data_IF_634866340433
#
_entry.id   IF_634866340433
#
_cell.length_a   1.000
_cell.length_b   1.000
_cell.length_c   1.000
_cell.angle_alpha   90.00
_cell.angle_beta   90.00
_cell.angle_gamma   90.00
#
_symmetry.space_group_name_H-M   'P 1'
#
loop_
_entity.id
_entity.type
_entity.pdbx_description
1 polymer ?
#
# COMPACT_ATOMS: atom_id res chain seq x y z
N UNK A 1 -4.10 -24.34 -24.73
CA UNK A 1 -3.43 -23.91 -23.63
C UNK A 1 -4.88 -24.33 -22.65
N UNK A 2 -6.04 -22.91 -23.37
CA UNK A 2 -7.23 -22.85 -22.95
C UNK A 2 -8.24 -23.56 -22.48
N UNK A 3 -8.18 -24.82 -23.40
CA UNK A 3 -9.42 -26.28 -22.96
C UNK A 3 -8.29 -26.91 -22.13
N UNK A 4 -7.34 -27.17 -21.48
CA UNK A 4 -6.86 -27.84 -20.81
C UNK A 4 -7.24 -26.79 -19.77
N UNK A 5 -6.71 -25.48 -19.28
CA UNK A 5 -7.12 -24.73 -18.08
C UNK A 5 -8.51 -24.91 -17.94
N UNK A 6 -9.78 -24.31 -18.64
CA UNK A 6 -11.21 -25.04 -18.63
C UNK A 6 -11.23 -26.22 -17.72
N UNK A 7 -10.90 -27.59 -18.68
CA UNK A 7 -10.93 -28.44 -17.74
C UNK A 7 -10.48 -28.92 -16.70
N UNK A 8 -8.89 -28.33 -16.16
CA UNK A 8 -8.78 -27.94 -14.79
C UNK A 8 -9.68 -27.38 -13.64
N UNK A 9 -10.20 -26.16 -14.82
CA UNK A 9 -10.90 -25.27 -13.60
C UNK A 9 -12.83 -25.81 -13.59
N UNK A 10 -13.31 -26.50 -14.35
CA UNK A 10 -14.72 -26.76 -14.31
C UNK A 10 -14.33 -28.62 -13.63
N UNK A 11 -13.16 -29.03 -13.58
CA UNK A 11 -13.40 -30.72 -12.93
C UNK A 11 -12.66 -30.15 -10.84
N UNK A 12 -11.72 -29.17 -10.80
CA UNK A 12 -11.96 -28.86 -9.93
C UNK A 12 -13.01 -28.03 -9.14
N UNK A 13 -13.68 -27.41 -9.75
CA UNK A 13 -15.25 -26.82 -9.37
C UNK A 13 -16.03 -28.19 -8.69
N UNK A 14 -16.24 -29.22 -9.99
CA UNK A 14 -16.96 -30.12 -9.58
C UNK A 14 -16.49 -30.86 -8.56
N UNK A 15 -15.41 -30.99 -7.99
CA UNK A 15 -14.84 -31.96 -7.30
C UNK A 15 -15.12 -31.20 -6.02
N UNK A 16 -14.30 -29.75 -5.26
CA UNK A 16 -14.96 -28.80 -4.90
C UNK A 16 -16.42 -29.06 -4.67
N UNK A 17 -17.76 -29.05 -5.21
CA UNK A 17 -18.64 -28.87 -4.90
C UNK A 17 -19.23 -30.27 -4.50
N UNK A 18 -18.72 -31.25 -5.09
CA UNK A 18 -18.94 -32.79 -4.83
C UNK A 18 -18.53 -32.76 -2.74
N UNK A 19 -17.47 -32.23 -2.63
CA UNK A 19 -17.28 -31.93 -1.51
C UNK A 19 -17.46 -31.39 -0.63
N UNK A 20 -18.34 -30.66 -1.08
CA UNK A 20 -19.52 -30.05 0.12
C UNK A 20 -19.10 -28.26 0.01
N UNK A 21 -17.94 -28.06 -0.86
CA UNK A 21 -17.60 -26.37 -1.02
C UNK A 21 -16.85 -25.80 -2.17
N UNK A 22 -16.19 -24.71 -2.19
CA UNK A 22 -15.57 -24.23 -3.70
C UNK A 22 -14.19 -24.37 -3.19
N UNK A 23 -13.42 -24.15 -4.38
CA UNK A 23 -12.23 -24.58 -4.37
C UNK A 23 -11.16 -23.19 -3.81
N UNK A 24 -10.70 -23.01 -3.11
CA UNK A 24 -9.92 -22.16 -2.93
C UNK A 24 -8.36 -21.85 -3.69
N UNK A 25 -8.08 -20.95 -4.56
CA UNK A 25 -6.87 -20.69 -5.65
C UNK A 25 -7.22 -19.89 -6.29
N UNK A 26 -5.75 -19.04 -6.35
CA UNK A 26 -5.92 -17.79 -7.48
C UNK A 26 -5.80 -18.35 -8.56
N UNK A 27 -5.89 -17.52 -9.74
CA UNK A 27 -5.22 -18.03 -11.12
C UNK A 27 -4.20 -18.54 -11.44
N UNK A 28 -2.83 -17.66 -11.23
CA UNK A 28 -1.95 -18.52 -10.79
C UNK A 28 -1.52 -20.08 -10.72
N UNK A 29 -2.51 -20.48 -9.63
CA UNK A 29 -2.37 -21.52 -9.19
C UNK A 29 -3.05 -22.80 -10.31
N UNK A 30 -4.12 -21.92 -11.06
CA UNK A 30 -4.60 -22.70 -12.18
C UNK A 30 -3.95 -22.93 -13.26
N UNK A 31 -3.46 -22.00 -13.66
CA UNK A 31 -1.87 -21.90 -14.65
C UNK A 31 -0.89 -22.85 -14.47
N UNK A 32 -0.34 -22.91 -13.14
CA UNK A 32 0.84 -23.93 -13.31
C UNK A 32 0.10 -25.39 -12.81
N UNK A 33 -0.79 -25.76 -12.42
CA UNK A 33 -1.31 -27.00 -12.33
C UNK A 33 -1.79 -27.24 -14.04
N UNK A 34 -2.38 -26.73 -14.62
CA UNK A 34 -2.61 -26.89 -16.25
C UNK A 34 -1.19 -26.78 -16.86
N UNK A 35 -0.34 -26.30 -16.10
CA UNK A 35 1.35 -26.19 -17.14
C UNK A 35 1.60 -27.75 -16.73
N UNK A 36 1.44 -28.55 -15.24
CA UNK A 36 2.09 -29.70 -14.96
C UNK A 36 1.15 -30.80 -15.58
N UNK A 37 -0.33 -30.80 -16.08
CA UNK A 37 -1.07 -31.89 -16.69
C UNK A 37 -1.64 -31.80 -17.92
N UNK A 38 -1.25 -32.55 -18.83
CA UNK A 38 -1.58 -33.48 -19.89
C UNK A 38 -2.97 -33.78 -20.24
N UNK A 39 -3.54 -34.64 -19.16
CA UNK A 39 -4.62 -35.19 -18.72
C UNK A 39 -5.51 -34.96 -17.35
N UNK A 40 -6.20 -33.73 -16.99
CA UNK A 40 -6.36 -33.65 -15.84
C UNK A 40 -7.64 -34.32 -15.18
N UNK A 41 -7.34 -34.94 -14.67
CA UNK A 41 -8.32 -35.37 -13.27
C UNK A 41 -8.28 -35.02 -12.03
N UNK A 42 -9.60 -34.35 -11.72
CA UNK A 42 -9.86 -33.73 -10.29
C UNK A 42 -10.06 -34.94 -9.23
N UNK A 43 -9.60 -35.12 -8.26
CA UNK A 43 -9.41 -36.12 -6.71
C UNK A 43 -9.69 -35.58 -5.66
N UNK A 44 -10.84 -35.57 -4.97
CA UNK A 44 -10.95 -34.99 -3.57
C UNK A 44 -10.10 -36.00 -2.94
N UNK A 45 -9.70 -35.32 -1.80
CA UNK A 45 -8.36 -35.19 -0.68
C UNK A 45 -9.21 -34.72 0.87
N UNK A 46 -8.82 -35.88 1.92
CA UNK A 46 -9.01 -35.48 3.28
C UNK A 46 -7.31 -35.03 4.11
N UNK A 47 -7.79 -34.34 5.12
CA UNK A 47 -6.71 -34.04 6.09
C UNK A 47 -7.64 -34.25 7.45
N UNK A 48 -6.85 -34.45 8.27
CA UNK A 48 -7.27 -34.44 9.95
C UNK A 48 -7.94 -32.88 10.13
N UNK A 49 -8.93 -33.13 10.75
CA UNK A 49 -9.55 -32.04 11.01
C UNK A 49 -8.88 -31.22 12.18
N UNK A 50 -7.80 -31.75 12.82
CA UNK A 50 -7.03 -30.75 13.60
C UNK A 50 -6.41 -29.53 12.74
N UNK A 51 -6.01 -29.80 12.12
CA UNK A 51 -5.42 -29.21 10.99
C UNK A 51 -6.71 -27.54 11.09
N UNK A 52 -7.26 -27.68 11.45
CA UNK A 52 -8.41 -26.64 11.06
C UNK A 52 -8.42 -25.24 12.08
N UNK A 53 -7.74 -25.85 13.35
CA UNK A 53 -7.61 -24.66 13.85
C UNK A 53 -5.98 -24.22 13.70
N UNK A 54 -5.26 -24.36 13.06
CA UNK A 54 -4.31 -23.72 12.32
C UNK A 54 -4.93 -22.31 11.73
N UNK A 55 -3.90 -21.44 11.85
CA UNK A 55 -4.15 -20.19 10.90
C UNK A 55 -4.81 -20.59 9.46
N UNK A 56 -5.57 -20.10 8.86
CA UNK A 56 -6.25 -20.56 7.70
C UNK A 56 -5.21 -20.38 6.93
N UNK A 57 -4.57 -19.09 6.52
CA UNK A 57 -3.55 -18.65 5.52
C UNK A 57 -2.08 -19.76 5.41
N UNK A 58 -1.84 -20.29 6.49
CA UNK A 58 -0.64 -21.74 6.73
C UNK A 58 -1.70 -23.05 6.13
N UNK A 59 -2.46 -23.08 6.54
CA UNK A 59 -3.39 -24.24 5.80
C UNK A 59 -3.55 -24.54 4.26
N UNK A 60 -3.93 -22.99 3.79
CA UNK A 60 -3.91 -22.86 2.42
C UNK A 60 -2.36 -23.05 1.93
N UNK A 61 -1.44 -21.74 1.96
CA UNK A 61 -0.58 -22.26 1.60
C UNK A 61 0.01 -24.09 1.72
N UNK A 62 0.35 -24.21 2.52
CA UNK A 62 0.25 -25.66 2.72
C UNK A 62 -0.21 -26.02 1.44
N UNK A 63 -1.28 -26.15 1.50
CA UNK A 63 -1.88 -27.31 0.00
C UNK A 63 -1.85 -26.51 -1.29
N UNK A 64 -1.35 -25.01 -1.31
CA UNK A 64 -1.40 -24.16 -2.85
C UNK A 64 0.15 -24.30 -3.31
N UNK A 65 1.23 -23.33 -2.45
CA UNK A 65 2.37 -23.32 -3.14
C UNK A 65 3.18 -24.39 -2.76
N UNK A 66 3.50 -25.61 -1.77
CA UNK A 66 3.95 -26.99 -1.98
C UNK A 66 3.95 -28.03 -2.53
N UNK A 67 1.99 -28.16 -2.72
CA UNK A 67 1.64 -28.98 -3.42
C UNK A 67 0.42 -29.06 -4.72
N UNK A 68 0.24 -27.60 -4.73
CA UNK A 68 -0.80 -27.36 -6.15
C UNK A 68 -1.85 -27.79 -5.98
N UNK A 69 -2.59 -28.36 -4.42
CA UNK A 69 -3.50 -28.43 -4.58
C UNK A 69 -4.44 -27.58 -3.86
N UNK A 70 -6.35 -27.39 -4.23
CA UNK A 70 -6.92 -26.25 -4.06
C UNK A 70 -7.80 -27.03 -2.88
N UNK A 71 -7.40 -26.43 -1.73
CA UNK A 71 -8.29 -25.88 -0.09
C UNK A 71 -9.48 -26.12 -0.66
N UNK A 72 -10.24 -26.69 0.08
CA UNK A 72 -12.08 -26.20 -0.27
C UNK A 72 -12.39 -25.80 1.23
N UNK A 73 -12.97 -24.69 0.77
CA UNK A 73 -14.26 -23.65 1.52
C UNK A 73 -15.34 -24.16 1.62
N UNK A 74 -16.29 -24.07 2.90
CA UNK A 74 -17.46 -24.53 2.92
C UNK A 74 -18.49 -23.31 3.09
N UNK A 75 -19.58 -23.54 3.77
CA UNK A 75 -20.74 -21.89 4.14
C UNK A 75 -19.70 -20.98 4.60
N UNK A 76 -19.89 -19.88 4.68
CA UNK A 76 -19.12 -18.42 5.19
C UNK A 76 -17.50 -18.59 5.03
N UNK A 77 -17.07 -19.28 3.69
CA UNK A 77 -15.79 -18.95 3.84
C UNK A 77 -14.54 -19.71 4.66
N UNK A 78 -15.18 -20.50 5.83
CA UNK A 78 -14.61 -21.69 6.82
C UNK A 78 -13.65 -22.67 5.72
N UNK A 79 -12.48 -23.21 6.17
CA UNK A 79 -12.05 -24.34 5.43
C UNK A 79 -12.82 -25.19 5.78
N UNK A 80 -13.00 -26.87 4.93
CA UNK A 80 -13.11 -27.73 5.52
C UNK A 80 -12.20 -28.71 5.59
N UNK A 81 -11.86 -29.58 5.66
CA UNK A 81 -10.68 -30.54 6.03
C UNK A 81 -10.49 -31.65 4.82
N UNK A 82 -10.52 -31.14 3.66
CA UNK A 82 -10.93 -31.39 2.50
C UNK A 82 -9.85 -30.29 0.80
N UNK A 83 -9.45 -30.85 0.34
CA UNK A 83 -8.32 -30.68 -0.98
C UNK A 83 -8.80 -31.34 -2.09
N UNK A 84 -8.73 -30.67 -2.74
CA UNK A 84 -8.93 -31.13 -4.51
C UNK A 84 -7.58 -30.82 -5.25
N UNK A 85 -7.13 -32.58 -5.35
CA UNK A 85 -5.57 -32.44 -6.45
C UNK A 85 -5.82 -33.10 -7.62
N UNK A 86 -4.99 -32.68 -9.21
CA UNK A 86 -5.62 -33.07 -10.26
C UNK A 86 -4.12 -33.82 -10.58
N UNK A 87 -4.47 -35.49 -11.07
CA UNK A 87 -3.66 -36.35 -11.32
C UNK A 87 -3.70 -35.90 -12.55
N UNK A 88 -2.56 -36.07 -13.38
CA UNK A 88 -2.18 -36.54 -14.52
C UNK A 88 -2.66 -37.64 -15.88
N UNK A 89 -3.21 -38.43 -15.31
CA UNK A 89 -4.12 -39.72 -15.55
C UNK A 89 -5.47 -39.72 -15.01
N UNK A 90 -5.99 -40.45 -15.80
CA UNK A 90 -7.63 -41.59 -15.22
C UNK A 90 -6.71 -42.84 -14.71
N UNK A 91 -6.99 -42.83 -13.33
CA UNK A 91 -6.31 -43.97 -12.64
C UNK A 91 -7.26 -44.90 -12.61
N UNK A 92 -7.20 -46.19 -12.89
CA UNK A 92 -8.35 -47.15 -12.64
C UNK A 92 -7.90 -47.66 -10.89
N UNK A 93 -7.27 -46.93 -10.31
CA UNK A 93 -7.44 -47.06 -8.97
C UNK A 93 -7.65 -45.41 -8.44
N UNK A 94 -8.37 -44.60 -8.02
CA UNK A 94 -8.38 -43.27 -7.50
C UNK A 94 -8.48 -43.18 -6.32
N UNK A 95 -8.45 -44.48 -5.61
CA UNK A 95 -8.23 -44.18 -4.00
C UNK A 95 -6.75 -44.45 -3.80
N UNK A 96 -6.57 -45.10 -4.51
CA UNK A 96 -4.77 -45.25 -3.88
C UNK A 96 -4.27 -43.66 -4.21
N UNK A 97 -4.48 -43.45 -5.42
CA UNK A 97 -3.99 -41.97 -5.42
C UNK A 97 -4.35 -40.92 -4.93
N UNK A 98 -5.67 -41.43 -4.09
CA UNK A 98 -5.89 -39.77 -3.01
C UNK A 98 -5.25 -40.31 -1.73
N UNK A 99 -5.08 -41.78 -1.35
CA UNK A 99 -4.50 -42.03 -0.25
C UNK A 99 -2.78 -41.61 -0.48
N UNK A 100 -2.13 -41.76 -1.02
CA UNK A 100 -0.79 -41.52 -1.83
C UNK A 100 -0.38 -39.37 -1.06
N UNK A 101 -1.59 -39.08 -1.87
CA UNK A 101 -1.87 -37.27 -1.84
C UNK A 101 -1.93 -37.40 -0.31
N UNK A 102 -2.81 -37.67 0.26
CA UNK A 102 -2.69 -37.79 1.51
C UNK A 102 -1.95 -37.58 2.81
N UNK A 103 -0.90 -39.17 2.40
CA UNK A 103 0.21 -39.28 3.17
C UNK A 103 1.03 -38.42 3.21
N UNK A 104 1.00 -37.61 2.11
CA UNK A 104 2.42 -36.41 1.51
C UNK A 104 2.11 -34.83 2.28
N UNK A 105 0.14 -35.12 2.40
CA UNK A 105 0.30 -33.30 3.16
C UNK A 105 0.43 -33.78 4.77
N UNK A 106 0.31 -34.74 5.21
CA UNK A 106 0.34 -34.58 6.27
C UNK A 106 1.17 -34.49 7.45
N UNK A 107 2.61 -34.76 7.03
CA UNK A 107 4.06 -34.14 7.81
C UNK A 107 3.40 -33.14 7.29
N UNK A 108 3.68 -32.16 5.88
CA UNK A 108 3.59 -30.66 6.18
C UNK A 108 2.88 -29.93 7.18
N UNK A 109 1.49 -30.25 7.11
CA UNK A 109 0.24 -29.44 7.77
C UNK A 109 0.73 -29.84 9.49
N UNK A 110 1.60 -30.99 9.57
CA UNK A 110 2.01 -31.18 10.69
C UNK A 110 3.51 -30.09 11.47
N UNK A 111 4.30 -30.15 10.04
CA UNK A 111 5.44 -29.25 10.13
C UNK A 111 4.66 -27.77 10.78
N UNK A 112 3.68 -27.01 9.79
CA UNK A 112 3.21 -26.13 10.15
C UNK A 112 2.42 -26.20 11.66
N UNK A 113 1.61 -27.27 12.01
CA UNK A 113 1.24 -27.10 13.45
C UNK A 113 2.38 -27.29 14.21
N UNK A 114 3.56 -27.76 14.05
CA UNK A 114 4.54 -27.80 15.12
C UNK A 114 5.00 -25.76 15.22
N UNK A 115 5.26 -25.38 13.72
CA UNK A 115 5.79 -24.02 13.94
C UNK A 115 4.81 -22.96 14.77
N UNK A 116 3.56 -23.06 14.64
CA UNK A 116 2.44 -22.35 15.32
C UNK A 116 2.22 -22.70 16.89
N UNK A 117 2.81 -23.65 17.39
CA UNK A 117 2.29 -24.21 18.84
C UNK A 117 3.72 -23.90 19.53
N UNK A 118 4.78 -23.93 18.70
CA UNK A 118 5.90 -23.65 18.63
C UNK A 118 5.76 -21.92 19.43
N UNK A 119 6.21 -21.11 18.32
CA UNK A 119 6.03 -19.71 18.36
C UNK A 119 5.49 -19.14 18.84
N UNK A 120 3.88 -20.04 19.55
CA UNK A 120 3.31 -18.96 20.68
C UNK A 120 3.28 -19.03 21.91
N UNK A 121 5.11 -19.98 22.52
CA UNK A 121 5.47 -20.07 23.70
C UNK A 121 6.26 -18.67 23.96
N UNK A 122 6.31 -17.84 22.92
CA UNK A 122 6.97 -16.51 23.11
C UNK A 122 6.26 -15.65 22.43
N UNK A 123 5.35 -14.80 23.31
CA UNK A 123 4.76 -13.43 23.29
C UNK A 123 5.44 -12.67 22.29
N UNK A 124 4.84 -11.94 20.85
CA UNK A 124 5.30 -11.53 19.83
C UNK A 124 6.03 -10.32 20.03
N UNK A 125 5.58 -9.78 21.10
CA UNK A 125 6.43 -8.08 21.86
C UNK A 125 8.04 -8.96 22.39
N UNK A 126 7.85 -10.18 22.77
CA UNK A 126 9.53 -10.29 23.49
C UNK A 126 10.48 -10.56 22.33
N UNK A 127 9.77 -11.12 21.11
CA UNK A 127 10.59 -11.07 19.76
C UNK A 127 11.18 -9.55 19.45
N UNK A 128 10.66 -8.63 20.10
CA UNK A 128 11.79 -7.33 19.59
C UNK A 128 12.84 -7.26 19.80
N UNK A 129 13.71 -7.74 20.66
CA UNK A 129 14.77 -7.82 21.24
C UNK A 129 15.55 -8.84 19.61
N UNK A 130 15.40 -10.01 19.16
CA UNK A 130 15.45 -10.42 18.38
C UNK A 130 16.11 -9.91 17.13
N UNK A 131 15.23 -9.03 16.82
CA UNK A 131 14.97 -7.82 15.50
C UNK A 131 16.64 -6.70 15.20
N UNK A 132 16.86 -6.64 16.89
CA UNK A 132 18.16 -5.91 17.51
C UNK A 132 19.52 -6.98 16.11
N UNK A 133 19.70 -8.21 15.78
CA UNK A 133 20.12 -8.96 14.97
C UNK A 133 19.95 -9.12 13.77
N UNK A 134 18.51 -8.68 13.18
CA UNK A 134 18.32 -8.69 12.09
C UNK A 134 18.14 -6.97 11.02
N UNK A 135 19.92 -7.76 10.31
CA UNK A 135 20.05 -6.24 9.76
C UNK A 135 19.10 -6.26 8.58
N UNK A 136 18.65 -4.85 8.83
CA UNK A 136 17.43 -4.09 7.79
C UNK A 136 18.15 -4.06 6.48
N UNK A 137 19.41 -2.81 6.39
CA UNK A 137 20.24 -2.82 5.17
C UNK A 137 21.51 -2.17 5.64
N UNK A 138 22.54 -2.46 5.11
CA UNK A 138 23.51 -2.30 5.35
C UNK A 138 23.92 -0.03 5.26
N UNK A 139 24.00 0.48 6.08
CA UNK A 139 23.81 1.90 6.76
C UNK A 139 22.55 2.15 7.50
N UNK A 140 21.66 1.48 7.21
CA UNK A 140 20.58 2.07 7.74
C UNK A 140 19.88 1.24 9.33
N UNK A 141 21.19 0.25 9.97
CA UNK A 141 21.15 -0.50 11.17
C UNK A 141 19.73 -1.84 10.78
N UNK A 142 19.29 -2.31 11.87
CA UNK A 142 18.60 -3.71 12.19
C UNK A 142 17.29 -3.26 11.84
N UNK A 143 16.20 -4.11 12.10
CA UNK A 143 15.10 -4.57 11.89
C UNK A 143 14.51 -3.55 13.21
N UNK A 144 14.86 -4.01 14.18
CA UNK A 144 14.69 -3.41 15.31
C UNK A 144 14.75 -1.56 15.22
N UNK A 145 15.83 -1.19 15.16
CA UNK A 145 16.17 0.48 14.53
C UNK A 145 14.92 0.77 13.33
N UNK A 146 14.38 -0.12 12.14
CA UNK A 146 13.44 0.57 11.35
C UNK A 146 12.36 0.33 12.03
N UNK A 147 11.36 -0.77 12.99
CA UNK A 147 10.79 -0.70 13.56
C UNK A 147 10.34 1.06 14.66
N UNK A 148 11.27 0.89 14.95
CA UNK A 148 11.58 2.27 15.70
C UNK A 148 11.23 3.78 15.13
N UNK A 149 12.17 3.65 14.07
CA UNK A 149 11.33 4.83 12.93
C UNK A 149 10.36 4.82 12.87
N UNK A 150 9.86 3.79 12.04
CA UNK A 150 8.33 3.39 11.47
C UNK A 150 7.09 4.14 12.62
N UNK A 151 7.36 3.60 14.06
CA UNK A 151 6.84 4.10 14.96
C UNK A 151 6.84 5.55 15.27
N UNK A 152 8.36 6.09 15.59
CA UNK A 152 7.62 7.62 15.55
C UNK A 152 6.98 8.13 14.26
N UNK A 153 7.16 7.70 13.10
CA UNK A 153 6.04 8.21 12.08
C UNK A 153 4.77 8.35 11.53
N UNK A 154 4.49 6.91 12.43
CA UNK A 154 3.12 6.36 12.35
C UNK A 154 2.36 7.57 13.66
N UNK A 155 3.08 8.06 14.82
CA UNK A 155 2.91 8.39 16.03
C UNK A 155 2.59 10.05 15.22
N UNK A 156 3.32 10.56 14.71
CA UNK A 156 3.46 11.94 14.08
C UNK A 156 2.05 12.04 12.67
N UNK A 157 1.63 11.33 12.39
CA UNK A 157 1.16 10.60 10.84
C UNK A 157 -0.15 10.54 12.04
N UNK A 158 -0.56 9.87 13.15
CA UNK A 158 -1.91 9.76 13.75
C UNK A 158 -2.09 11.29 14.14
N UNK A 159 -1.04 11.50 14.92
CA UNK A 159 -1.23 12.79 15.32
C UNK A 159 -2.09 13.87 14.71
N UNK A 160 -1.43 13.98 13.13
CA UNK A 160 -1.44 14.60 12.07
C UNK A 160 -3.28 14.62 11.81
N UNK A 161 -3.93 13.57 11.74
CA UNK A 161 -4.98 13.20 11.70
C UNK A 161 -6.00 13.22 12.54
N UNK A 162 -5.71 13.90 13.72
CA UNK A 162 -6.65 13.40 15.02
C UNK A 162 -6.73 12.12 15.76
N UNK A 163 -6.33 11.22 15.39
CA UNK A 163 -6.28 9.83 15.44
C UNK A 163 -5.34 9.22 16.97
N UNK A 164 -5.85 8.06 17.21
CA UNK A 164 -4.70 7.73 18.46
C UNK A 164 -3.45 6.97 18.07
N UNK A 165 -2.42 7.85 18.20
CA UNK A 165 -0.99 7.43 17.60
C UNK A 165 -1.17 6.12 18.92
N UNK A 166 -1.15 6.10 19.92
CA UNK A 166 -0.95 4.46 20.81
C UNK A 166 -0.64 3.63 19.78
N UNK A 167 -1.95 3.11 19.32
CA UNK A 167 -2.01 2.01 18.44
C UNK A 167 -1.38 2.07 17.15
N UNK A 168 -1.23 2.81 16.45
CA UNK A 168 0.10 3.18 15.10
C UNK A 168 1.13 2.82 16.12
N UNK A 169 1.60 3.72 16.90
CA UNK A 169 3.26 3.04 17.69
C UNK A 169 3.22 1.54 18.07
N UNK A 170 2.05 1.23 18.61
CA UNK A 170 2.34 -0.06 19.15
C UNK A 170 2.51 -1.19 17.90
N UNK A 171 1.96 -0.94 16.80
CA UNK A 171 1.04 -1.73 15.78
C UNK A 171 2.48 -1.43 15.15
N UNK A 172 3.33 -0.27 14.99
CA UNK A 172 4.82 -0.46 14.41
C UNK A 172 5.91 -1.05 15.05
N UNK A 173 5.72 -1.21 15.93
CA UNK A 173 7.13 -1.86 17.16
C UNK A 173 7.18 -3.44 16.99
N UNK A 174 5.44 -3.81 16.88
CA UNK A 174 5.13 -5.55 16.32
C UNK A 174 5.21 -5.71 15.41
N UNK A 175 5.12 -5.00 14.05
CA UNK A 175 4.87 -5.34 12.80
C UNK A 175 5.82 -6.40 12.13
N UNK A 176 6.97 -6.13 12.63
CA UNK A 176 8.10 -7.14 12.04
C UNK A 176 8.65 -8.08 12.87
N UNK A 177 7.66 -7.81 13.93
CA UNK A 177 8.17 -9.53 14.92
C UNK A 177 8.27 -10.65 14.82
N UNK A 178 7.25 -10.75 13.28
CA UNK A 178 6.95 -12.15 13.07
C UNK A 178 7.57 -12.84 12.04
N UNK A 179 9.15 -11.79 11.48
CA UNK A 179 9.75 -12.41 10.62
C UNK A 179 11.19 -13.23 11.70
N UNK A 180 11.00 -13.13 12.44
CA UNK A 180 11.99 -14.30 13.39
C UNK A 180 10.98 -15.51 14.16
N UNK A 181 9.92 -15.45 13.38
CA UNK A 181 9.21 -16.89 14.15
C UNK A 181 9.47 -18.40 13.03
N UNK A 182 9.35 -19.11 13.59
CA UNK A 182 9.36 -20.61 12.35
C UNK A 182 8.42 -20.57 11.40
N UNK A 183 6.85 -19.89 11.87
CA UNK A 183 6.29 -20.53 10.80
C UNK A 183 6.55 -19.05 9.60
N UNK A 184 7.12 -18.18 9.91
CA UNK A 184 7.90 -16.97 8.54
C UNK A 184 8.88 -17.38 7.97
N UNK A 185 9.51 -18.35 8.69
CA UNK A 185 11.00 -18.58 8.09
C UNK A 185 10.09 -19.75 6.94
N UNK A 186 9.40 -20.96 7.39
CA UNK A 186 9.25 -21.72 6.22
C UNK A 186 7.83 -21.46 5.55
N UNK A 187 7.11 -20.12 5.87
CA UNK A 187 6.22 -19.47 4.62
C UNK A 187 6.44 -18.09 5.20
N UNK A 188 7.44 -17.59 4.17
CA UNK A 188 7.76 -15.80 4.02
C UNK A 188 6.93 -15.17 3.30
N UNK A 189 6.05 -15.65 2.66
CA UNK A 189 4.53 -15.07 1.80
C UNK A 189 3.32 -14.45 3.39
N UNK A 190 3.71 -15.03 4.49
CA UNK A 190 3.12 -15.28 5.76
C UNK A 190 3.07 -13.89 6.53
N UNK A 191 4.22 -13.43 6.03
CA UNK A 191 4.96 -12.02 6.77
C UNK A 191 3.48 -11.24 7.23
N UNK A 192 3.59 -10.37 8.12
CA UNK A 192 2.48 -9.46 8.83
C UNK A 192 0.93 -10.48 9.26
N UNK A 193 0.44 -11.31 7.93
CA UNK A 193 -0.01 -12.02 8.34
C UNK A 193 -0.45 -12.93 9.79
N UNK A 194 0.59 -13.74 9.81
CA UNK A 194 1.02 -14.28 11.34
C UNK A 194 1.53 -13.02 12.49
N UNK A 195 1.96 -11.88 12.02
CA UNK A 195 2.25 -11.39 13.17
C UNK A 195 1.04 -10.50 13.48
N UNK A 196 -0.16 -10.59 13.24
CA UNK A 196 -1.97 -10.22 13.30
C UNK A 196 -2.19 -11.74 13.92
N UNK A 197 -2.03 -12.59 13.56
CA UNK A 197 -2.59 -14.08 15.05
C UNK A 197 -1.48 -14.32 15.78
N UNK A 198 -0.65 -13.54 16.13
CA UNK A 198 0.42 -14.02 17.44
C UNK A 198 0.13 -12.64 18.26
N UNK A 199 -0.25 -11.36 17.65
CA UNK A 199 -0.74 -10.43 18.50
C UNK A 199 -2.38 -10.81 19.25
N UNK A 200 -3.07 -11.15 18.23
CA UNK A 200 -4.53 -11.57 18.70
C UNK A 200 -4.25 -12.96 19.96
N UNK A 201 -3.06 -13.83 19.68
CA UNK A 201 -3.28 -14.79 20.27
C UNK A 201 -2.32 -14.44 22.07
N UNK A 202 -1.98 -13.13 21.49
CA UNK A 202 -1.41 -12.52 22.89
C UNK A 202 -1.89 -11.52 23.95
N UNK A 203 -3.51 -11.47 23.25
CA UNK A 203 -4.34 -10.32 23.62
C UNK A 203 -3.79 -8.87 23.34
N UNK A 204 -3.51 -8.44 22.54
CA UNK A 204 -3.44 -7.68 21.64
C UNK A 204 -4.65 -6.82 21.23
N UNK A 205 -5.18 -5.77 21.30
CA UNK A 205 -6.43 -5.15 20.42
C UNK A 205 -5.99 -5.60 18.99
N UNK A 206 -7.49 -5.96 18.91
CA UNK A 206 -7.87 -6.00 17.46
C UNK A 206 -7.39 -5.21 16.37
N UNK A 207 -7.36 -3.88 16.57
CA UNK A 207 -6.66 -2.43 15.85
C UNK A 207 -4.96 -2.91 15.43
N UNK A 208 -4.51 -3.15 16.89
CA UNK A 208 -2.67 -3.35 16.68
C UNK A 208 -2.77 -4.54 15.95
N UNK A 209 -3.79 -5.68 15.77
CA UNK A 209 -3.45 -6.91 15.16
C UNK A 209 -3.49 -6.52 13.64
N UNK A 210 -4.56 -5.28 13.86
CA UNK A 210 -5.26 -5.70 12.26
C UNK A 210 -3.90 -4.25 11.26
N UNK A 211 -3.87 -3.61 12.12
CA UNK A 211 -2.62 -2.43 11.75
C UNK A 211 -1.55 -3.28 11.24
N UNK A 212 -0.93 -4.66 12.18
CA UNK A 212 0.26 -5.01 12.25
C UNK A 212 -0.07 -6.40 10.41
N UNK A 213 -0.93 -6.72 10.28
CA UNK A 213 -1.13 -7.45 9.03
C UNK A 213 -1.21 -6.35 7.61
N UNK A 214 -1.70 -5.48 8.28
CA UNK A 214 -2.41 -4.39 6.93
C UNK A 214 -0.63 -3.39 6.22
N UNK A 215 -0.19 -3.31 7.20
CA UNK A 215 0.80 -2.76 6.75
C UNK A 215 1.65 -2.78 5.22
N UNK A 216 1.61 -3.88 5.17
CA UNK A 216 2.15 -4.64 4.19
C UNK A 216 1.88 -3.61 2.77
N UNK A 217 0.01 -3.52 2.70
CA UNK A 217 -0.97 -2.85 1.70
C UNK A 217 -0.16 -1.16 1.40
N UNK A 218 -0.87 -1.21 0.67
CA UNK A 218 -0.91 -1.91 -1.15
C UNK A 218 0.58 -2.54 -1.11
N UNK A 219 0.39 -3.92 -1.72
CA UNK A 219 1.64 -4.31 -2.35
C UNK A 219 2.24 -4.67 -3.67
N UNK A 220 1.37 -3.74 -4.89
CA UNK A 220 1.41 -3.54 -5.98
C UNK A 220 0.22 -2.98 -6.40
N UNK A 221 0.15 -2.30 -7.22
CA UNK A 221 -0.56 -1.20 -8.00
C UNK A 221 -2.65 -1.54 -7.83
N UNK A 222 -2.73 -2.78 -8.27
CA UNK A 222 -4.26 -3.12 -7.95
C UNK A 222 -4.60 -3.51 -6.72
N UNK A 223 -3.35 -3.86 -5.40
CA UNK A 223 -4.02 -4.49 -4.42
C UNK A 223 -4.73 -3.97 -3.85
N UNK A 224 -5.17 -4.57 -2.41
CA UNK A 224 -6.38 -3.94 -1.60
C UNK A 224 -5.40 -2.98 -0.77
N UNK A 225 -6.42 -1.64 -0.31
CA UNK A 225 -5.82 -0.96 0.63
C UNK A 225 -5.83 -1.33 2.15
N UNK A 226 -5.19 -0.72 3.04
CA UNK A 226 -5.67 -0.83 4.32
C UNK A 226 -6.70 -0.73 4.46
N UNK A 227 -7.65 -1.59 5.60
CA UNK A 227 -8.73 -1.38 5.92
C UNK A 227 -9.23 -0.40 7.16
N UNK A 228 -8.11 -0.49 8.17
CA UNK A 228 -7.81 0.33 9.43
C UNK A 228 -7.43 1.73 9.17
N UNK A 229 -7.75 2.35 9.94
CA UNK A 229 -6.88 3.72 9.99
C UNK A 229 -5.52 3.57 9.98
N UNK A 230 -5.66 3.01 11.22
CA UNK A 230 -4.38 2.53 12.21
C UNK A 230 -3.13 1.44 10.78
N UNK A 231 -3.94 1.06 10.18
CA UNK A 231 -3.05 0.23 9.38
C UNK A 231 -2.71 1.53 8.25
N UNK A 232 -3.55 1.79 7.57
CA UNK A 232 -3.47 3.14 6.72
C UNK A 232 -2.08 4.18 7.11
N UNK A 233 -2.10 4.50 8.09
CA UNK A 233 -1.62 5.20 9.12
C UNK A 233 0.42 4.46 8.88
N UNK A 234 -0.14 3.27 9.35
CA UNK A 234 1.40 2.14 9.51
C UNK A 234 1.94 2.24 8.05
N UNK A 235 1.04 1.72 7.27
CA UNK A 235 1.56 1.45 5.82
C UNK A 235 1.80 2.61 5.07
N UNK A 236 1.83 3.89 5.49
CA UNK A 236 2.12 5.63 4.72
C UNK A 236 3.73 5.61 5.48
N UNK A 237 3.88 5.04 6.93
CA UNK A 237 4.92 5.38 7.83
C UNK A 237 5.85 4.55 7.19
N UNK A 238 5.82 2.74 7.21
CA UNK A 238 6.83 1.94 6.92
C UNK A 238 7.16 2.21 5.31
N UNK A 239 6.30 2.25 4.50
CA UNK A 239 6.70 2.73 3.31
C UNK A 239 7.50 4.18 2.84
N UNK A 240 7.57 5.08 4.21
CA UNK A 240 7.87 6.40 4.16
C UNK A 240 9.33 6.05 4.60
N UNK A 241 9.39 5.45 5.90
CA UNK A 241 10.61 4.86 6.53
C UNK A 241 11.82 4.37 5.20
N UNK A 242 11.40 3.63 4.47
CA UNK A 242 11.66 2.60 3.29
C UNK A 242 12.73 3.76 2.18
N UNK A 243 11.56 4.39 1.60
CA UNK A 243 11.68 5.91 0.99
C UNK A 243 13.01 6.76 1.45
N UNK A 244 12.68 6.90 3.04
CA UNK A 244 13.74 8.15 3.20
C UNK A 244 15.01 7.45 3.22
N UNK A 245 14.95 5.70 3.64
CA UNK A 245 16.91 5.56 4.64
C UNK A 245 17.17 5.07 2.71
N UNK A 246 16.88 4.42 1.90
CA UNK A 246 17.63 4.29 0.77
C UNK A 246 18.14 5.62 -0.25
N UNK A 247 17.08 6.07 0.02
CA UNK A 247 17.74 7.54 -0.54
C UNK A 247 18.83 8.01 0.37
N UNK A 248 18.73 8.34 1.58
CA UNK A 248 19.65 8.33 2.88
C UNK A 248 21.19 7.65 1.88
N UNK A 249 21.08 6.52 1.76
CA UNK A 249 22.09 5.74 1.38
C UNK A 249 22.60 6.04 -0.40
N UNK A 250 22.01 6.69 -1.07
CA UNK A 250 22.71 7.04 -2.39
C UNK A 250 21.68 5.97 -3.22
N UNK A 251 21.02 5.15 -2.67
CA UNK A 251 20.36 3.86 -3.30
C UNK A 251 19.16 4.50 -4.28
N UNK A 252 19.21 5.72 -4.73
CA UNK A 252 18.15 5.68 -5.38
C UNK A 252 18.04 4.80 -7.20
N UNK A 253 16.75 4.79 -7.34
CA UNK A 253 16.39 3.70 -8.53
C UNK A 253 16.73 4.48 -10.21
N UNK A 254 17.43 3.44 -11.10
CA UNK A 254 18.03 4.26 -11.82
C UNK A 254 17.57 3.37 -13.29
N UNK A 255 17.16 4.38 -13.92
CA UNK A 255 16.68 4.30 -15.90
C UNK A 255 15.18 2.87 -15.41
N UNK A 256 15.14 1.73 -15.82
CA UNK A 256 13.94 0.62 -15.09
C UNK A 256 14.31 -0.03 -14.09
N UNK A 257 15.42 0.11 -13.45
CA UNK A 257 15.94 -0.99 -12.61
C UNK A 257 15.41 -0.26 -11.25
N UNK A 258 14.29 -1.04 -10.07
CA UNK A 258 13.97 -0.59 -9.01
C UNK A 258 14.29 -1.56 -8.30
N UNK A 259 15.29 -2.04 -7.45
CA UNK A 259 15.67 -3.19 -7.02
C UNK A 259 14.78 -3.26 -5.25
N UNK A 260 14.89 -1.88 -4.77
CA UNK A 260 14.30 -2.31 -3.91
C UNK A 260 12.71 -1.58 -3.56
N UNK A 261 12.32 -1.80 -4.52
CA UNK A 261 10.27 -1.71 -4.65
C UNK A 261 9.71 -0.06 -4.70
N UNK A 262 11.32 1.07 -4.53
CA UNK A 262 10.94 2.34 -4.23
C UNK A 262 9.46 2.62 -4.95
N UNK A 263 9.17 2.31 -6.54
CA UNK A 263 8.02 3.24 -6.91
C UNK A 263 7.40 2.33 -6.60
N UNK A 264 7.06 0.98 -6.19
CA UNK A 264 5.79 0.41 -5.32
C UNK A 264 5.56 0.86 -4.31
N UNK A 265 6.41 1.44 -3.77
CA UNK A 265 6.16 1.92 -2.23
C UNK A 265 5.51 3.49 -2.32
N UNK A 266 6.74 4.20 -3.11
CA UNK A 266 5.38 5.54 -3.27
C UNK A 266 4.58 5.49 -4.14
N UNK A 267 3.77 4.74 -5.20
CA UNK A 267 2.68 4.49 -5.45
C UNK A 267 1.70 4.18 -4.06
N UNK A 268 2.33 3.18 -3.26
CA UNK A 268 1.34 2.88 -2.57
C UNK A 268 0.88 3.85 -1.32
N UNK A 269 1.88 4.81 -1.51
CA UNK A 269 1.50 6.28 -0.21
C UNK A 269 0.76 6.86 -0.78
N UNK A 270 0.86 7.36 -1.87
CA UNK A 270 -0.09 7.56 -3.05
C UNK A 270 -1.51 7.57 -2.92
N UNK A 271 -1.57 5.92 -3.10
CA UNK A 271 -2.91 5.38 -3.32
C UNK A 271 -3.83 5.20 -1.79
N UNK A 272 -2.64 5.14 -0.50
CA UNK A 272 -3.41 5.36 0.73
C UNK A 272 -3.72 6.24 0.92
N UNK A 273 -2.79 7.47 0.70
CA UNK A 273 -3.03 9.20 1.05
C UNK A 273 -4.40 9.54 0.15
N UNK A 274 -4.81 9.37 -0.92
CA UNK A 274 -5.38 9.90 -2.22
C UNK A 274 -6.61 9.42 -1.99
N UNK A 275 -6.57 7.96 -1.93
CA UNK A 275 -7.91 6.99 -2.03
C UNK A 275 -8.75 6.80 -0.74
N UNK A 276 -8.15 6.68 0.28
CA UNK A 276 -8.41 6.77 1.68
C UNK A 276 -8.43 8.08 2.26
N UNK A 277 -8.24 9.19 1.53
CA UNK A 277 -8.46 10.61 2.01
C UNK A 277 -7.60 11.01 3.20
N UNK A 278 -6.65 10.53 3.46
CA UNK A 278 -5.82 11.15 4.50
C UNK A 278 -5.19 12.88 4.26
N UNK A 279 -5.43 13.44 4.64
CA UNK A 279 -4.84 15.33 4.42
C UNK A 279 -4.14 14.93 5.34
N UNK A 280 -2.99 15.25 4.77
CA UNK A 280 -1.36 15.51 5.69
C UNK A 280 -0.62 15.95 4.75
N UNK A 281 0.57 16.58 5.72
CA UNK A 281 1.50 17.74 4.82
C UNK A 281 2.82 16.09 4.55
N UNK A 282 3.09 16.59 3.35
CA UNK A 282 3.85 14.95 2.48
C UNK A 282 5.07 15.55 3.06
N UNK A 283 5.29 17.10 2.45
CA UNK A 283 6.65 17.52 3.20
C UNK A 283 6.94 17.37 4.66
N UNK A 284 6.45 17.68 5.61
CA UNK A 284 6.72 17.64 6.54
C UNK A 284 6.72 15.95 7.23
N UNK A 285 6.35 15.24 6.51
CA UNK A 285 6.24 13.45 6.77
C UNK A 285 7.82 13.35 6.16
N UNK A 286 8.53 13.95 4.73
CA UNK A 286 9.39 13.62 4.27
C UNK A 286 10.36 13.98 5.19
N UNK A 287 10.45 15.22 5.87
CA UNK A 287 11.56 15.94 6.48
C UNK A 287 11.39 14.88 7.97
N UNK A 288 10.33 14.42 8.29
CA UNK A 288 10.54 13.56 9.69
C UNK A 288 11.18 12.29 9.02
N UNK A 289 11.05 11.61 7.98
CA UNK A 289 11.43 10.79 7.53
C UNK A 289 12.53 10.20 7.59
N UNK A 290 13.18 11.31 7.22
CA UNK A 290 14.53 12.02 6.56
C UNK A 290 15.60 11.96 7.24
N UNK A 291 14.64 12.75 8.74
CA UNK A 291 15.37 13.39 9.93
C UNK A 291 15.93 12.15 10.85
N UNK A 292 14.77 11.23 10.30
CA UNK A 292 15.41 9.25 11.14
C UNK A 292 15.79 9.18 11.40
N UNK A 293 17.09 8.95 10.06
CA UNK A 293 17.32 7.88 9.43
C UNK A 293 18.95 8.35 9.75
N UNK A 294 19.63 7.25 10.08
CA UNK A 294 21.17 6.75 11.23
C UNK A 294 22.20 7.73 9.90
N UNK A 295 21.78 8.07 8.76
CA UNK A 295 22.76 8.56 7.89
C UNK A 295 21.98 9.27 6.94
N UNK A 296 22.69 10.41 6.69
CA UNK A 296 22.44 11.09 5.68
C UNK A 296 23.59 11.21 4.06
N UNK A 297 23.08 11.42 3.10
CA UNK A 297 23.73 11.27 1.92
C UNK A 297 24.86 12.07 1.86
N UNK A 298 26.07 12.57 1.27
CA UNK A 298 27.18 13.05 0.70
C UNK A 298 26.22 14.66 0.95
N UNK A 299 27.24 15.33 1.34
CA UNK A 299 27.18 17.20 1.76
C UNK A 299 26.32 17.31 0.37
N UNK A 300 25.32 18.54 0.33
CA UNK A 300 24.88 19.24 -0.39
C UNK A 300 23.58 18.02 -1.69
N UNK A 301 23.73 17.18 -1.04
CA UNK A 301 22.08 16.22 -1.76
C UNK A 301 20.86 16.58 -0.70
N UNK A 302 20.20 17.39 -1.53
CA UNK A 302 18.74 17.91 -0.84
C UNK A 302 17.62 16.27 -0.98
N UNK A 303 17.72 15.62 -0.18
CA UNK A 303 17.15 14.23 0.29
C UNK A 303 15.61 14.75 0.01
N UNK A 304 14.99 15.81 0.96
CA UNK A 304 13.92 15.95 0.81
C UNK A 304 13.14 16.40 -0.35
N UNK A 305 13.79 17.28 -0.77
CA UNK A 305 12.98 17.67 -3.00
C UNK A 305 13.12 16.72 -3.39
N UNK A 306 14.22 15.96 -3.09
CA UNK A 306 14.41 14.29 -4.11
C UNK A 306 13.14 13.22 -4.17
N UNK A 307 12.75 13.32 -2.81
CA UNK A 307 12.02 12.36 -2.50
C UNK A 307 10.34 12.95 -2.73
N UNK A 308 10.24 14.37 -2.64
CA UNK A 308 9.15 14.86 -2.28
C UNK A 308 8.74 14.75 -4.12
N UNK A 309 9.77 14.74 -5.07
CA UNK A 309 10.27 15.08 -6.94
C UNK A 309 9.69 13.44 -6.75
N UNK A 310 10.28 12.66 -6.39
CA UNK A 310 10.35 11.07 -6.76
C UNK A 310 8.69 10.38 -6.98
N UNK A 311 8.03 11.01 -5.58
CA UNK A 311 6.66 10.56 -5.41
C UNK A 311 5.66 11.28 -6.24
N UNK A 312 5.91 13.06 -6.23
CA UNK A 312 5.18 13.61 -7.51
C UNK A 312 5.29 13.41 -9.03
N UNK A 313 6.19 12.49 -9.09
CA UNK A 313 6.32 11.80 -10.58
C UNK A 313 5.28 10.58 -10.83
N UNK A 314 5.72 9.79 -9.57
CA UNK A 314 4.52 8.60 -9.58
C UNK A 314 3.03 9.14 -9.43
N UNK A 315 2.59 10.28 -8.50
CA UNK A 315 1.20 10.94 -8.84
C UNK A 315 0.89 11.49 -9.85
N UNK A 316 2.17 11.86 -11.16
CA UNK A 316 1.62 12.35 -12.05
C UNK A 316 1.13 11.41 -13.16
N UNK A 317 1.87 9.26 -12.96
CA UNK A 317 1.65 8.69 -13.36
C UNK A 317 -0.02 8.36 -12.92
N UNK A 318 -0.05 8.31 -11.77
CA UNK A 318 -1.44 7.83 -11.15
C UNK A 318 -2.58 8.69 -11.75
N UNK A 319 -2.50 9.69 -11.64
CA UNK A 319 -3.75 10.61 -12.45
C UNK A 319 -4.04 10.45 -13.27
N UNK A 320 -2.96 10.51 -14.59
CA UNK A 320 -2.81 10.69 -15.92
C UNK A 320 -3.68 9.44 -16.80
N UNK A 321 -2.62 7.96 -15.71
CA UNK A 321 -3.80 6.95 -15.84
C UNK A 321 -4.88 6.53 -15.84
N UNK A 322 -5.14 7.13 -14.74
CA UNK A 322 -6.87 7.07 -14.39
C UNK A 322 -7.97 8.29 -15.26
N UNK A 323 -7.18 8.93 -15.46
CA UNK A 323 -7.81 10.02 -15.85
C UNK A 323 -7.38 10.60 -17.79
N UNK A 324 -8.10 10.20 -18.48
CA UNK A 324 -7.41 10.29 -20.09
C UNK A 324 -8.37 11.68 -20.35
N UNK A 325 -8.94 11.98 -19.60
CA UNK A 325 -8.90 13.53 -19.84
C UNK A 325 -8.38 14.61 -19.33
N UNK A 326 -7.49 14.36 -18.68
CA UNK A 326 -6.45 15.08 -17.97
C UNK A 326 -5.69 15.34 -18.49
N UNK A 327 -5.25 16.63 -18.73
CA UNK A 327 -4.53 17.29 -19.68
C UNK A 327 -2.94 17.41 -18.50
N UNK A 328 -2.39 16.87 -19.54
CA UNK A 328 -0.47 17.50 -18.79
C UNK A 328 -0.75 18.95 -17.89
N UNK A 329 -0.71 19.86 -19.13
CA UNK A 329 -0.48 21.30 -18.69
C UNK A 329 -1.23 21.26 -17.31
N UNK A 330 -2.64 20.69 -17.33
CA UNK A 330 -3.43 20.88 -15.79
C UNK A 330 -3.04 20.70 -15.05
N UNK A 331 -2.25 19.31 -14.77
CA UNK A 331 -1.30 18.73 -13.83
C UNK A 331 -0.43 19.29 -13.43
N UNK A 332 0.72 19.76 -14.42
CA UNK A 332 1.97 20.83 -14.09
C UNK A 332 1.51 22.15 -13.75
N UNK A 333 0.46 22.67 -13.68
CA UNK A 333 0.30 23.98 -13.10
C UNK A 333 -0.70 23.93 -11.87
N UNK A 334 -1.47 22.47 -11.31
CA UNK A 334 -0.92 22.38 -9.52
C UNK A 334 -0.01 22.49 -9.15
N UNK A 335 0.69 21.05 -9.80
CA UNK A 335 2.32 21.06 -9.16
C UNK A 335 3.15 22.02 -9.01
N UNK A 336 3.33 23.06 -9.87
CA UNK A 336 3.69 24.05 -10.04
C UNK A 336 3.75 25.39 -8.45
N UNK A 337 2.50 25.01 -7.97
CA UNK A 337 2.55 25.35 -6.83
C UNK A 337 2.81 24.42 -5.13
N UNK A 338 3.57 23.70 -5.77
CA UNK A 338 3.89 22.58 -5.11
C UNK A 338 3.18 22.34 -3.53
N UNK A 339 2.18 21.22 -3.76
CA UNK A 339 1.19 21.12 -2.86
C UNK A 339 1.66 20.34 -1.47
N UNK A 340 1.19 20.48 -0.31
CA UNK A 340 1.91 19.91 0.88
C UNK A 340 0.70 18.53 1.04
N UNK A 341 -0.58 18.36 0.72
CA UNK A 341 -0.98 17.97 0.21
C UNK A 341 -1.60 16.60 -1.04
N UNK A 342 -1.53 15.70 -0.76
CA UNK A 342 -2.36 14.68 -2.19
C UNK A 342 -3.69 15.10 -2.22
N UNK A 343 -4.36 14.89 -0.78
CA UNK A 343 -5.62 14.67 -1.00
C UNK A 343 -6.33 16.47 -1.67
N UNK A 344 -5.40 17.53 -1.00
CA UNK A 344 -5.86 18.66 -1.61
C UNK A 344 -4.96 18.85 -3.04
N UNK A 345 -4.28 18.25 -4.02
CA UNK A 345 -3.99 18.17 -4.91
C UNK A 345 -4.60 17.67 -5.52
N UNK A 346 -5.27 16.64 -5.05
CA UNK A 346 -6.49 16.46 -5.90
C UNK A 346 -7.68 16.90 -6.22
N UNK A 347 -8.27 17.20 -5.21
CA UNK A 347 -8.75 18.61 -4.96
C UNK A 347 -8.63 20.25 -6.02
N UNK A 348 -7.43 20.38 -6.06
CA UNK A 348 -6.87 21.60 -6.93
C UNK A 348 -6.94 20.82 -8.76
N UNK A 349 -6.89 19.64 -9.10
CA UNK A 349 -7.08 19.13 -10.19
C UNK A 349 -8.41 19.33 -10.65
N UNK A 350 -9.31 18.73 -9.76
CA UNK A 350 -10.66 19.03 -10.41
C UNK A 350 -10.89 20.10 -10.68
N UNK A 351 -10.83 21.08 -9.76
CA UNK A 351 -11.10 22.49 -9.37
C UNK A 351 -10.22 23.08 -10.60
N UNK A 352 -9.39 22.88 -11.03
CA UNK A 352 -8.95 23.28 -12.11
C UNK A 352 -9.69 22.94 -13.82
N UNK A 353 -9.47 21.67 -13.74
CA UNK A 353 -10.39 20.86 -14.98
C UNK A 353 -11.49 21.52 -15.23
N UNK A 354 -12.49 21.69 -14.05
CA UNK A 354 -13.55 22.15 -14.22
C UNK A 354 -13.52 23.82 -14.64
N UNK A 355 -12.69 24.84 -14.43
CA UNK A 355 -12.21 26.01 -14.96
C UNK A 355 -12.04 25.58 -15.96
N UNK A 356 -11.34 25.41 -16.74
CA UNK A 356 -10.94 25.20 -17.38
C UNK A 356 -12.01 24.73 -18.82
N UNK A 357 -12.74 23.82 -18.50
CA UNK A 357 -14.08 23.83 -19.14
C UNK A 357 -15.11 25.34 -19.40
N UNK A 358 -14.90 26.24 -18.57
CA UNK A 358 -15.77 27.51 -18.55
C UNK A 358 -15.57 27.92 -19.75
N UNK A 359 -16.41 28.84 -20.51
CA UNK A 359 -16.55 29.66 -21.97
C UNK A 359 -15.41 30.45 -22.04
N UNK A 360 -15.39 31.44 -20.21
CA UNK A 360 -14.08 32.32 -20.15
C UNK A 360 -13.25 32.20 -20.05
N UNK A 361 -12.62 31.00 -19.66
CA UNK A 361 -11.44 30.25 -19.15
C UNK A 361 -10.36 30.70 -20.17
N UNK A 362 -10.73 30.58 -21.20
CA UNK A 362 -9.60 30.99 -22.56
C UNK A 362 -9.39 32.32 -22.10
N UNK A 363 -10.28 33.28 -22.12
CA UNK A 363 -9.90 34.67 -22.26
C UNK A 363 -9.34 35.23 -21.07
N UNK A 364 -9.57 34.61 -19.95
CA UNK A 364 -9.04 35.06 -18.52
C UNK A 364 -7.40 34.14 -18.41
N UNK A 365 -6.96 33.21 -18.72
CA UNK A 365 -5.77 32.95 -18.98
C UNK A 365 -5.10 33.32 -19.74
N UNK A 366 -5.36 34.06 -21.39
CA UNK A 366 -4.60 34.99 -21.64
C UNK A 366 -4.55 36.53 -21.29
N UNK A 367 -5.65 36.76 -20.31
CA UNK A 367 -5.36 38.22 -19.57
C UNK A 367 -4.25 37.90 -18.68
N UNK A 368 -4.64 37.14 -17.64
CA UNK A 368 -3.79 36.74 -16.93
C UNK A 368 -2.28 36.67 -16.88
N UNK A 369 -2.06 36.11 -18.26
CA UNK A 369 -0.65 35.69 -18.83
C UNK A 369 0.12 36.65 -19.35
N UNK A 370 -0.81 37.96 -20.06
CA UNK A 370 -0.35 39.26 -20.33
C UNK A 370 0.06 40.32 -19.14
N UNK A 371 -1.03 39.95 -18.28
CA UNK A 371 -0.49 41.21 -16.72
C UNK A 371 1.07 40.51 -16.59
N UNK A 372 1.35 39.19 -16.56
CA UNK A 372 2.31 38.69 -15.49
C UNK A 372 3.77 38.84 -16.45
N UNK A 373 3.19 38.90 -18.02
CA UNK A 373 4.72 39.26 -18.81
C UNK A 373 4.80 41.30 -18.56
N UNK A 374 3.78 41.54 -18.52
CA UNK A 374 4.01 42.93 -18.04
C UNK A 374 4.49 43.23 -17.02
N UNK A 375 3.96 42.70 -15.61
CA UNK A 375 4.72 42.92 -14.47
C UNK A 375 6.24 42.25 -14.35
N UNK A 376 6.66 41.40 -15.25
CA UNK A 376 7.80 40.90 -15.40
C UNK A 376 8.94 41.57 -16.03
N UNK A 377 8.64 42.63 -16.88
CA UNK A 377 8.68 43.77 -17.66
C UNK A 377 9.15 45.05 -16.77
N UNK A 378 8.15 45.01 -16.41
CA UNK A 378 8.37 46.46 -15.18
C UNK A 378 9.16 46.30 -14.33
N UNK A 379 9.67 44.71 -13.72
CA UNK A 379 10.55 44.69 -12.88
C UNK A 379 9.99 44.79 -11.36
N UNK A 380 8.68 44.43 -11.17
CA UNK A 380 7.67 44.56 -10.31
C UNK A 380 7.48 43.34 -9.50
N UNK A 381 8.16 43.12 -8.46
CA UNK A 381 8.28 41.76 -7.72
C UNK A 381 7.18 42.02 -6.67
N UNK A 382 6.33 41.10 -6.17
CA UNK A 382 5.34 41.37 -4.89
C UNK A 382 4.17 41.71 -4.99
N UNK A 383 3.45 41.78 -3.74
CA UNK A 383 2.14 42.01 -3.56
C UNK A 383 1.94 43.39 -3.67
N UNK A 384 1.76 44.36 -4.52
CA UNK A 384 1.77 45.74 -4.46
C UNK A 384 0.28 46.13 -3.93
N UNK A 385 0.33 46.99 -2.81
CA UNK A 385 -1.06 47.59 -2.08
C UNK A 385 -1.45 48.55 -3.23
N UNK A 386 -2.95 48.75 -3.52
CA UNK A 386 -3.80 49.77 -4.23
C UNK A 386 -3.79 50.90 -3.63
N UNK A 387 -2.85 52.02 -3.96
CA UNK A 387 -3.76 53.63 -3.18
C UNK A 387 -4.53 54.52 -3.78
N UNK A 388 -5.84 53.87 -3.07
CA UNK A 388 -7.19 54.26 -3.59
C UNK A 388 -7.07 55.67 -3.13
N UNK A 389 -6.27 56.45 -2.59
CA UNK A 389 -6.23 57.94 -2.68
C UNK A 389 -5.55 58.78 -4.43
N UNK A 390 -4.90 57.89 -4.92
CA UNK A 390 -4.06 57.58 -6.28
C UNK A 390 -4.69 57.35 -7.52
N UNK A 391 -6.07 56.98 -7.45
CA UNK A 391 -6.80 56.59 -8.42
C UNK A 391 -7.88 57.90 -8.98
N UNK A 392 -7.57 58.02 -10.13
CA UNK A 392 -7.95 59.64 -10.39
C UNK A 392 -8.65 59.46 -11.70
N UNK A 393 -8.76 58.74 -12.42
CA UNK A 393 -9.73 58.54 -13.55
C UNK A 393 -11.58 57.46 -12.70
N UNK A 394 -12.14 58.13 -13.79
CA UNK A 394 -13.63 57.22 -13.39
C UNK A 394 -13.65 55.55 -13.71
N UNK A 395 -12.53 55.10 -14.72
CA UNK A 395 -12.56 53.93 -14.93
C UNK A 395 -11.42 52.99 -13.76
N UNK A 396 -10.66 54.02 -12.90
CA UNK A 396 -9.89 53.41 -12.07
C UNK A 396 -10.41 53.22 -10.97
N UNK A 397 -11.15 54.04 -10.41
CA UNK A 397 -12.34 53.77 -9.50
C UNK A 397 -13.38 52.99 -9.23
N UNK A 398 -13.97 52.07 -10.47
CA UNK A 398 -14.84 51.97 -10.94
C UNK A 398 -13.96 50.05 -11.15
N UNK A 399 -12.78 50.24 -11.89
CA UNK A 399 -12.16 48.82 -11.10
C UNK A 399 -11.72 48.47 -9.41
N UNK A 400 -11.14 49.88 -8.99
CA UNK A 400 -11.08 49.37 -7.89
C UNK A 400 -12.33 48.96 -7.01
N UNK A 401 -13.31 49.29 -7.22
CA UNK A 401 -14.53 48.88 -6.64
C UNK A 401 -14.52 47.39 -6.80
N UNK A 402 -14.94 47.10 -8.35
CA UNK A 402 -14.93 46.01 -8.58
C UNK A 402 -13.99 44.92 -7.95
N UNK A 403 -12.61 45.46 -7.86
CA UNK A 403 -11.95 44.30 -7.17
C UNK A 403 -12.05 44.47 -5.74
N UNK A 404 -12.32 45.23 -5.13
CA UNK A 404 -12.59 44.80 -3.34
C UNK A 404 -13.90 44.11 -3.30
N UNK A 405 -15.32 44.34 -3.73
CA UNK A 405 -16.11 43.11 -4.10
C UNK A 405 -16.20 41.84 -4.65
N UNK A 406 -14.81 41.66 -5.32
CA UNK A 406 -14.49 40.15 -5.68
C UNK A 406 -13.74 40.15 -4.80
N UNK A 407 -12.80 40.43 -3.75
CA UNK A 407 -11.70 40.00 -2.38
C UNK A 407 -12.92 39.96 -1.57
N UNK A 408 -13.82 40.59 -0.91
CA UNK A 408 -14.87 40.07 -0.10
C UNK A 408 -15.97 38.96 -0.25
N UNK A 409 -16.10 38.66 -1.61
CA UNK A 409 -16.81 38.17 -1.90
C UNK A 409 -15.88 36.31 -1.84
N UNK A 410 -15.03 36.64 -2.34
CA UNK A 410 -13.94 34.97 -2.44
C UNK A 410 -13.33 34.92 -1.55
N UNK A 411 -13.17 36.03 -0.22
CA UNK A 411 -11.68 35.44 0.66
C UNK A 411 -12.29 34.86 1.58
N UNK A 412 -13.76 34.53 1.94
CA UNK A 412 -14.25 34.08 3.11
C UNK A 412 -14.15 32.54 2.48
N UNK A 413 -14.05 32.10 1.12
CA UNK A 413 -14.11 30.74 0.23
C UNK A 413 -12.84 30.42 0.38
N UNK A 414 -11.69 31.26 0.64
CA UNK A 414 -10.12 30.97 0.23
C UNK A 414 -9.97 29.85 1.66
N UNK A 415 -10.47 31.15 2.76
CA UNK A 415 -10.11 30.73 4.22
C UNK A 415 -10.74 29.42 4.16
N UNK A 416 -11.82 29.48 4.46
CA UNK A 416 -13.04 28.60 4.47
C UNK A 416 -12.01 26.91 3.98
N UNK A 417 -11.18 26.61 2.97
CA UNK A 417 -10.70 25.50 2.32
C UNK A 417 -9.27 25.20 3.47
#
# INVERSE_FOLDING_TARGET
VDRRRELVASGVAAAAKKAGGVAVGEDALYDEVTALVEWPVAIVGTFDSQYLDLPRESVVSTLTSHQRYFPVAGKGGKLLPKFVTVANLESKDPDQVRDGNERVIRPRLADAAFFWDSDRRTPLSARQESLHHVVYQRGLGTMHDKARRTAGLAEKIAIALDQDASVAARAAMLAKCDLVTGMVGEFPELQGIMGRYYALSDGEPPDVADAIAEHYLPRFAGDALPASVSGQVLAVADKLDSLAGIFAIGKKPSGNRDPFGLRRAALGIIRVLVECGLDVDLKALIAAAVEAQPSKADEGTDIESDLYEFITERLRRYFLDRDKKLATETFDAVLARSPASLVDFGRRLEAVQSFIALEPAASLAAANKRIANILRQAEVDGVTETKEKLLAEPAEVALGEALDKARTTVRPMIEAR
#
